data_IF_164866594154
#
_entry.id   IF_164866594154
#
_cell.length_a   1.000
_cell.length_b   1.000
_cell.length_c   1.000
_cell.angle_alpha   90.00
_cell.angle_beta   90.00
_cell.angle_gamma   90.00
#
_symmetry.space_group_name_H-M   'P 1'
#
loop_
_entity.id
_entity.type
_entity.pdbx_description
1 polymer ?
#
# COMPACT_ATOMS: atom_id res chain seq x y z
N UNK A 1 -11.47 -7.91 -32.93
CA UNK A 1 -11.60 -8.70 -31.52
C UNK A 1 -12.19 -6.99 -30.97
N UNK A 2 -13.42 -7.12 -30.08
CA UNK A 2 -13.68 -6.14 -29.25
C UNK A 2 -12.73 -5.79 -28.17
N UNK A 3 -11.70 -4.85 -28.26
CA UNK A 3 -10.84 -4.42 -27.52
C UNK A 3 -11.70 -3.89 -25.97
N UNK A 4 -11.11 -4.55 -24.99
CA UNK A 4 -11.34 -3.83 -23.98
C UNK A 4 -11.27 -2.52 -23.70
N UNK A 5 -12.06 -2.06 -22.95
CA UNK A 5 -12.59 -0.55 -22.98
C UNK A 5 -11.52 -0.51 -21.58
N UNK A 6 -10.56 -0.40 -21.28
CA UNK A 6 -9.58 -0.13 -20.55
C UNK A 6 -9.92 1.60 -20.03
N UNK A 7 -10.46 1.68 -18.73
CA UNK A 7 -10.65 3.60 -18.53
C UNK A 7 -9.50 4.30 -19.00
N UNK A 8 -9.14 5.63 -19.51
CA UNK A 8 -8.33 5.93 -20.50
C UNK A 8 -7.66 7.18 -18.85
N UNK A 9 -8.40 7.30 -18.06
CA UNK A 9 -7.63 8.75 -17.25
C UNK A 9 -8.04 8.15 -15.74
N UNK A 10 -7.27 8.41 -15.25
CA UNK A 10 -6.83 8.78 -14.02
C UNK A 10 -8.14 9.05 -12.98
N UNK A 11 -8.83 9.97 -13.68
CA UNK A 11 -10.22 10.75 -13.34
C UNK A 11 -10.96 9.99 -13.13
N UNK A 12 -11.35 8.69 -13.24
CA UNK A 12 -12.50 7.59 -13.11
C UNK A 12 -12.21 6.93 -12.40
N UNK A 13 -11.33 6.91 -11.22
CA UNK A 13 -11.42 5.72 -10.37
C UNK A 13 -11.03 6.39 -8.70
N UNK A 14 -12.22 5.84 -8.06
CA UNK A 14 -11.80 6.48 -6.55
C UNK A 14 -11.15 7.04 -5.84
N UNK A 15 -10.07 6.09 -5.94
CA UNK A 15 -8.94 6.17 -5.41
C UNK A 15 -7.84 7.56 -6.35
N UNK A 16 -8.62 8.31 -7.02
CA UNK A 16 -8.15 9.10 -7.53
C UNK A 16 -8.75 10.38 -7.16
N UNK A 17 -10.25 10.52 -6.75
CA UNK A 17 -10.90 11.43 -6.56
C UNK A 17 -10.38 11.25 -4.79
N UNK A 18 -10.20 10.41 -4.13
CA UNK A 18 -9.71 10.10 -2.53
C UNK A 18 -8.36 11.46 -2.58
N UNK A 19 -7.50 10.87 -3.56
CA UNK A 19 -6.04 11.53 -4.02
C UNK A 19 -5.83 12.84 -4.17
N UNK A 20 -6.94 13.64 -4.97
CA UNK A 20 -7.23 15.07 -5.61
C UNK A 20 -7.22 15.90 -4.73
N UNK A 21 -7.96 16.32 -3.73
CA UNK A 21 -7.81 17.12 -2.55
C UNK A 21 -6.76 17.13 -1.48
N UNK A 22 -5.20 16.19 -2.13
CA UNK A 22 -4.36 16.38 -1.35
C UNK A 22 -2.84 16.15 -2.47
N UNK A 23 -3.58 16.49 -3.15
CA UNK A 23 -2.56 15.91 -4.10
C UNK A 23 -1.65 15.08 -4.45
N UNK A 24 -2.34 13.98 -4.16
CA UNK A 24 -1.92 12.49 -3.86
C UNK A 24 -2.61 11.52 -5.38
N UNK A 25 -1.52 11.19 -6.05
CA UNK A 25 -1.61 10.10 -7.24
C UNK A 25 -2.66 8.94 -6.60
N UNK A 26 -3.44 8.14 -7.47
CA UNK A 26 -4.25 7.24 -7.54
C UNK A 26 -3.15 6.01 -6.94
N UNK A 27 -1.96 5.97 -7.16
CA UNK A 27 -0.93 5.17 -7.01
C UNK A 27 -0.74 5.27 -5.04
N UNK A 28 -1.06 6.49 -4.83
CA UNK A 28 -0.51 6.71 -3.14
C UNK A 28 -1.46 6.25 -2.69
N UNK A 29 -2.45 6.17 -2.62
CA UNK A 29 -3.81 5.78 -2.27
C UNK A 29 -4.18 4.86 -1.93
N UNK A 30 -3.71 4.05 -3.12
CA UNK A 30 -3.86 2.62 -3.11
C UNK A 30 -2.73 1.44 -2.21
N UNK A 31 -1.37 2.44 -2.49
CA UNK A 31 -0.52 2.42 -0.99
C UNK A 31 -0.41 2.11 0.18
N UNK A 32 -1.39 3.62 0.61
CA UNK A 32 -1.62 3.49 2.14
C UNK A 32 -3.15 2.56 2.64
N UNK A 33 -4.04 2.51 1.17
CA UNK A 33 -4.87 0.82 1.55
C UNK A 33 -3.90 -0.34 1.90
N UNK A 34 -3.21 -0.31 0.78
CA UNK A 34 -2.44 -1.37 0.95
C UNK A 34 -1.67 -1.39 2.52
N UNK A 35 -1.40 -0.75 2.92
CA UNK A 35 -0.33 -0.74 4.44
C UNK A 35 -1.57 -1.05 5.55
N UNK A 36 -3.14 -1.37 5.44
CA UNK A 36 -3.99 -1.62 6.33
C UNK A 36 -4.07 -3.41 6.37
N UNK A 37 -3.15 -3.63 5.50
CA UNK A 37 -2.74 -5.28 5.43
C UNK A 37 -1.63 -5.95 5.81
N UNK A 38 -0.60 -4.83 6.19
CA UNK A 38 0.55 -4.91 7.06
C UNK A 38 0.33 -5.31 8.71
N UNK A 39 0.89 -5.73 9.17
CA UNK A 39 0.79 -6.69 10.76
C UNK A 39 0.98 -5.30 11.36
N UNK A 40 0.26 -5.20 12.76
CA UNK A 40 0.22 -3.82 13.33
C UNK A 40 1.63 -3.52 14.00
N UNK A 41 2.49 -4.65 14.40
CA UNK A 41 3.67 -4.60 14.15
C UNK A 41 4.89 -4.25 13.36
N UNK A 42 4.22 -4.35 12.29
CA UNK A 42 4.93 -4.08 11.23
C UNK A 42 4.97 -2.51 10.97
N UNK A 43 3.87 -2.00 10.76
CA UNK A 43 3.56 -0.81 11.12
C UNK A 43 3.54 0.39 11.69
N UNK A 44 4.16 -0.11 13.43
CA UNK A 44 4.91 0.45 14.55
C UNK A 44 6.48 0.66 14.29
N UNK A 45 7.03 -0.51 13.41
CA UNK A 45 8.18 -0.24 12.54
C UNK A 45 8.05 1.02 11.40
N UNK A 46 7.41 1.06 10.82
CA UNK A 46 7.33 2.12 9.66
C UNK A 46 7.07 3.50 10.48
N UNK A 47 6.30 3.72 11.37
CA UNK A 47 6.10 4.77 12.70
C UNK A 47 7.47 5.26 13.05
N UNK A 48 8.45 4.49 13.64
CA UNK A 48 9.37 4.19 14.42
C UNK A 48 10.51 5.04 13.31
N UNK A 49 10.14 4.67 12.08
CA UNK A 49 10.87 4.77 11.01
C UNK A 49 12.28 3.81 10.67
N UNK A 50 11.98 2.16 11.23
CA UNK A 50 12.75 1.18 11.19
C UNK A 50 12.46 0.56 10.35
N UNK A 51 11.48 0.75 9.58
CA UNK A 51 11.04 0.46 7.88
C UNK A 51 10.41 1.69 6.93
N UNK A 52 10.85 1.83 6.18
CA UNK A 52 10.49 2.60 4.86
C UNK A 52 9.20 2.11 4.66
N UNK A 53 8.68 3.55 4.07
CA UNK A 53 7.35 3.23 3.53
C UNK A 53 7.44 2.52 2.18
N UNK A 54 8.38 2.57 1.54
CA UNK A 54 8.43 1.34 0.22
C UNK A 54 8.07 -0.30 0.75
N UNK A 55 9.41 -0.43 1.15
CA UNK A 55 9.27 -1.72 1.72
C UNK A 55 8.10 -2.38 2.37
N UNK A 56 7.31 -1.03 3.45
CA UNK A 56 6.31 -1.59 4.07
C UNK A 56 5.27 -2.13 3.28
N UNK A 57 4.96 -1.56 2.23
CA UNK A 57 3.95 -1.75 0.70
C UNK A 57 4.30 -3.03 0.29
N UNK A 58 5.46 -3.25 0.31
CA UNK A 58 6.07 -4.93 -0.25
C UNK A 58 5.41 -5.51 0.78
N UNK A 59 5.76 -5.61 1.86
CA UNK A 59 5.52 -7.00 2.63
C UNK A 59 4.10 -7.05 3.28
N UNK A 60 3.48 -5.53 3.11
CA UNK A 60 2.00 -5.68 3.06
C UNK A 60 1.03 -6.89 2.11
N UNK A 61 2.18 -6.92 0.81
CA UNK A 61 1.76 -8.18 -0.14
C UNK A 61 2.16 -9.63 0.74
N UNK A 62 2.98 -10.17 1.97
CA UNK A 62 3.41 -11.29 2.49
C UNK A 62 1.79 -11.93 3.26
N UNK A 63 1.91 -13.36 3.29
CA UNK A 63 0.84 -13.59 4.52
C UNK A 63 0.78 -13.73 5.64
N UNK A 64 0.01 -14.01 6.63
CA UNK A 64 0.08 -13.84 7.89
C UNK A 64 1.34 -14.41 8.76
N UNK A 65 2.08 -15.35 8.27
CA UNK A 65 2.86 -16.30 8.68
C UNK A 65 4.51 -15.37 8.62
N UNK A 66 4.19 -15.11 7.32
CA UNK A 66 5.71 -14.54 6.69
C UNK A 66 5.88 -13.16 6.92
N UNK A 67 4.89 -12.30 7.23
CA UNK A 67 5.00 -10.93 8.11
C UNK A 67 5.11 -11.18 9.46
N UNK A 68 4.82 -12.70 10.72
CA UNK A 68 5.50 -12.70 11.39
C UNK A 68 6.74 -13.34 11.94
N UNK A 69 7.10 -13.88 10.73
CA UNK A 69 8.94 -14.46 10.61
C UNK A 69 9.45 -13.13 10.17
N UNK A 70 9.03 -12.21 9.48
CA UNK A 70 9.77 -10.60 9.90
C UNK A 70 9.75 -10.06 11.25
N UNK A 71 8.68 -10.20 11.54
CA UNK A 71 8.77 -9.51 12.98
C UNK A 71 9.38 -9.73 13.91
N UNK A 72 10.00 -11.42 13.84
CA UNK A 72 11.00 -12.02 14.79
C UNK A 72 12.29 -11.96 14.35
N UNK A 73 12.88 -11.99 12.94
CA UNK A 73 13.89 -11.51 12.20
C UNK A 73 14.32 -9.98 13.06
N UNK A 74 13.24 -8.97 13.01
CA UNK A 74 13.46 -7.14 12.95
C UNK A 74 13.85 -7.24 14.62
N UNK A 75 13.21 -7.83 15.45
CA UNK A 75 13.30 -7.47 16.69
C UNK A 75 14.70 -8.18 17.49
#
# INVERSE_FOLDING_TARGET
TSGQVVPKSDDNRTSAEIGEPYGESYKTVQRYVRLTYLHPKLLEYVDEGRIAFTPAVELSYLNDIEQQDLIQTIE
#
